data_IF_599343081410
#
_entry.id   IF_599343081410
#
_cell.length_a   1.000
_cell.length_b   1.000
_cell.length_c   1.000
_cell.angle_alpha   90.00
_cell.angle_beta   90.00
_cell.angle_gamma   90.00
#
_symmetry.space_group_name_H-M   'P 1'
#
loop_
_entity.id
_entity.type
_entity.pdbx_description
1 polymer ?
#
# COMPACT_ATOMS: atom_id res chain seq x y z
N UNK A 1 2.61 4.78 -11.19
CA UNK A 1 0.81 5.02 -11.19
C UNK A 1 0.10 6.10 -10.17
N UNK A 2 -0.61 6.76 -10.67
CA UNK A 2 -1.59 7.59 -10.22
C UNK A 2 -2.99 7.11 -10.65
N UNK A 3 -3.90 6.78 -9.14
CA UNK A 3 -5.35 6.53 -9.48
C UNK A 3 -6.08 7.46 -9.38
N UNK A 4 -7.27 8.10 -10.13
CA UNK A 4 -8.78 8.82 -10.12
C UNK A 4 -9.08 8.12 -8.85
N UNK A 5 -9.33 8.79 -7.39
CA UNK A 5 -10.06 8.29 -6.54
C UNK A 5 -11.23 9.11 -5.90
N UNK A 6 -12.14 8.64 -5.85
CA UNK A 6 -13.30 9.76 -4.90
C UNK A 6 -12.50 10.17 -3.44
N UNK A 7 -13.80 11.35 -2.76
CA UNK A 7 -13.28 11.08 -1.01
C UNK A 7 -13.54 10.35 -0.35
N UNK A 8 -14.88 9.55 -0.70
CA UNK A 8 -14.92 8.45 0.17
C UNK A 8 -14.26 6.98 0.25
N UNK A 9 -13.79 6.77 -1.29
CA UNK A 9 -12.27 5.97 -1.64
C UNK A 9 -11.11 6.60 -0.56
N UNK A 10 -10.82 7.64 -0.43
CA UNK A 10 -9.58 8.33 0.41
C UNK A 10 -9.63 7.90 1.44
N UNK A 11 -11.37 8.00 1.90
CA UNK A 11 -11.59 7.92 3.59
C UNK A 11 -11.25 6.17 3.74
N UNK A 12 -12.04 5.11 3.21
CA UNK A 12 -11.36 3.81 2.82
C UNK A 12 -10.01 3.84 3.36
N UNK A 13 -9.06 4.55 2.40
CA UNK A 13 -7.76 4.19 2.25
C UNK A 13 -7.51 4.68 4.01
N UNK A 14 -7.45 5.95 3.89
CA UNK A 14 -7.38 5.93 5.41
C UNK A 14 -7.65 5.34 6.44
N UNK A 15 -8.35 4.38 6.67
CA UNK A 15 -8.62 3.32 7.87
C UNK A 15 -7.87 2.72 7.49
N UNK A 16 -7.89 1.68 6.04
CA UNK A 16 -6.82 0.56 5.53
C UNK A 16 -5.35 0.93 6.38
N UNK A 17 -5.16 2.33 6.31
CA UNK A 17 -3.54 2.63 6.43
C UNK A 17 -3.49 3.07 7.92
N UNK A 18 -4.40 2.58 8.60
CA UNK A 18 -4.10 3.55 10.22
C UNK A 18 -4.36 4.32 10.90
N UNK A 19 -4.98 5.28 10.05
CA UNK A 19 -5.65 6.23 10.39
C UNK A 19 -4.98 7.69 10.71
N UNK A 20 -3.57 7.87 9.84
CA UNK A 20 -2.36 8.68 10.57
C UNK A 20 -1.52 7.80 11.62
N UNK A 21 -1.93 6.62 11.98
CA UNK A 21 -1.18 6.07 13.13
C UNK A 21 0.26 5.52 12.65
N UNK A 22 -0.28 4.99 11.19
CA UNK A 22 0.49 3.92 10.46
C UNK A 22 1.29 4.94 9.14
N UNK A 23 0.52 5.21 8.61
CA UNK A 23 0.81 6.51 7.38
C UNK A 23 0.35 7.59 7.81
N UNK A 24 0.51 8.56 6.98
CA UNK A 24 -0.03 9.53 6.70
C UNK A 24 -0.13 9.89 5.41
N UNK A 25 -1.02 10.34 5.07
CA UNK A 25 -1.25 11.01 3.49
C UNK A 25 -0.94 12.60 2.98
N UNK A 26 0.52 12.16 2.23
CA UNK A 26 1.11 13.78 1.83
C UNK A 26 0.85 13.69 0.36
N UNK A 27 1.06 15.63 -0.03
CA UNK A 27 0.60 15.51 -1.39
C UNK A 27 1.82 15.73 -1.61
N UNK A 28 2.17 14.99 -2.79
CA UNK A 28 3.64 15.03 -3.37
C UNK A 28 3.90 14.95 -5.51
N UNK A 29 4.76 15.89 -5.46
CA UNK A 29 4.61 15.75 -6.90
C UNK A 29 4.68 14.32 -7.58
N UNK A 30 4.17 13.86 -8.16
CA UNK A 30 4.46 12.65 -9.65
C UNK A 30 4.81 12.61 -10.53
N UNK A 31 5.38 12.32 -11.45
CA UNK A 31 5.95 12.36 -12.76
C UNK A 31 5.26 11.01 -13.49
N UNK A 32 4.37 11.59 -14.22
CA UNK A 32 3.99 10.29 -14.93
C UNK A 32 5.28 9.47 -15.78
N UNK A 33 5.14 7.97 -16.08
CA UNK A 33 6.52 7.78 -16.47
C UNK A 33 6.16 7.79 -17.81
N UNK A 34 7.12 8.39 -19.23
CA UNK A 34 6.68 8.32 -20.41
C UNK A 34 7.30 7.66 -21.13
N UNK A 35 6.10 6.75 -21.70
CA UNK A 35 6.36 5.37 -22.50
C UNK A 35 7.05 5.47 -23.84
N UNK A 36 8.03 6.52 -23.71
CA UNK A 36 9.03 6.85 -24.96
C UNK A 36 10.09 6.04 -25.27
N UNK A 37 9.75 4.12 -25.16
CA UNK A 37 10.65 3.65 -25.06
C UNK A 37 9.90 2.13 -25.83
N UNK A 38 9.78 2.17 -27.36
CA UNK A 38 9.36 1.36 -28.07
C UNK A 38 9.11 0.43 -27.57
N UNK A 39 7.45 -0.24 -28.36
CA UNK A 39 7.10 -1.25 -29.47
C UNK A 39 6.27 -0.84 -30.46
N UNK A 40 6.57 -0.53 -31.56
CA UNK A 40 5.29 -0.17 -32.42
C UNK A 40 4.79 -1.49 -32.89
N UNK A 41 3.89 -1.84 -32.23
CA UNK A 41 3.10 -2.65 -32.85
C UNK A 41 1.60 -3.22 -32.30
N UNK A 42 0.52 -2.16 -33.13
CA UNK A 42 -0.96 -2.90 -34.07
C UNK A 42 -1.43 -3.55 -32.67
N UNK A 43 -1.86 -2.39 -31.24
CA UNK A 43 -3.44 -2.98 -30.75
C UNK A 43 -4.31 -1.99 -30.20
N UNK A 44 -5.14 -1.12 -31.16
CA UNK A 44 -6.08 -0.60 -30.66
C UNK A 44 -6.87 -1.21 -29.60
N UNK A 45 -7.45 -1.41 -29.02
CA UNK A 45 -8.37 -1.34 -28.13
C UNK A 45 -9.00 0.19 -27.49
N UNK A 46 -9.82 0.54 -27.84
CA UNK A 46 -10.69 1.41 -27.32
C UNK A 46 -11.00 0.94 -25.76
N UNK A 47 -10.30 2.14 -24.91
CA UNK A 47 -10.88 2.14 -23.61
C UNK A 47 -10.77 3.75 -23.13
N UNK A 48 -11.66 4.16 -22.93
CA UNK A 48 -12.52 6.00 -22.65
C UNK A 48 -12.07 6.53 -21.53
N UNK A 49 -10.66 6.40 -20.91
CA UNK A 49 -10.47 7.27 -19.90
C UNK A 49 -8.98 8.42 -20.58
N UNK A 50 -8.60 8.23 -21.33
CA UNK A 50 -6.73 9.16 -21.79
C UNK A 50 -7.26 10.54 -21.39
N UNK A 51 -6.88 10.88 -20.12
CA UNK A 51 -7.15 12.38 -19.88
C UNK A 51 -5.41 12.77 -20.16
N UNK A 52 -5.96 13.62 -21.39
CA UNK A 52 -4.77 13.91 -22.28
C UNK A 52 -3.87 14.77 -21.28
N UNK A 53 -2.76 14.46 -20.64
CA UNK A 53 -2.07 15.04 -20.12
C UNK A 53 -1.44 16.24 -21.07
N UNK A 54 -1.63 17.73 -20.86
CA UNK A 54 -1.11 18.96 -21.56
C UNK A 54 0.55 18.65 -20.88
N UNK A 55 1.47 19.10 -21.64
CA UNK A 55 3.09 19.18 -21.43
C UNK A 55 3.45 19.33 -19.71
N UNK A 56 2.57 19.56 -19.03
CA UNK A 56 2.88 19.43 -17.37
C UNK A 56 3.54 17.92 -17.24
N UNK A 57 4.68 17.11 -17.23
CA UNK A 57 5.25 15.70 -17.05
C UNK A 57 4.94 15.34 -15.44
N UNK A 58 4.54 16.92 -14.44
CA UNK A 58 4.66 16.67 -13.25
C UNK A 58 2.93 16.65 -12.56
N UNK A 59 2.07 16.10 -12.00
CA UNK A 59 0.60 16.58 -11.09
C UNK A 59 1.16 16.32 -9.83
N UNK A 60 0.83 16.97 -9.16
CA UNK A 60 -0.08 16.37 -7.63
C UNK A 60 -0.85 15.20 -7.18
N UNK A 61 -0.37 14.54 -6.44
CA UNK A 61 -1.17 13.14 -6.18
C UNK A 61 -0.99 13.05 -4.53
N UNK A 62 -1.98 12.66 -4.07
CA UNK A 62 -1.44 12.36 -2.89
C UNK A 62 -1.34 10.98 -2.53
N UNK A 63 0.20 10.65 -1.31
CA UNK A 63 0.62 9.22 -1.32
C UNK A 63 0.33 9.00 0.57
N UNK A 64 0.57 7.94 0.26
CA UNK A 64 0.44 7.21 1.69
C UNK A 64 1.99 7.18 2.34
N UNK A 65 3.17 8.11 3.29
CA UNK A 65 4.12 7.89 3.63
C UNK A 65 3.80 7.56 4.84
N UNK A 66 5.20 6.29 5.40
CA UNK A 66 5.25 6.29 6.99
C UNK A 66 5.62 7.45 7.58
N UNK A 67 5.13 7.56 9.26
CA UNK A 67 4.64 8.19 10.28
C UNK A 67 6.25 8.04 10.97
N UNK A 68 7.09 9.40 10.98
CA UNK A 68 8.13 9.38 12.00
C UNK A 68 7.86 9.05 13.23
N UNK A 69 6.20 8.78 13.95
CA UNK A 69 6.60 8.67 15.38
C UNK A 69 6.43 7.62 15.52
N UNK A 70 7.12 6.34 14.25
CA UNK A 70 6.41 4.87 14.97
C UNK A 70 7.75 4.28 13.39
N UNK A 71 8.88 5.03 14.03
CA UNK A 71 10.46 3.78 13.03
C UNK A 71 10.68 2.65 13.82
N UNK A 72 10.28 1.90 13.03
CA UNK A 72 10.49 0.49 13.29
C UNK A 72 12.07 0.45 12.69
N UNK A 73 12.95 -0.36 13.09
CA UNK A 73 14.26 -0.67 12.09
C UNK A 73 14.17 -1.04 10.66
N UNK A 74 14.46 -0.99 9.46
CA UNK A 74 13.96 -1.52 8.06
C UNK A 74 13.76 -3.07 8.16
N UNK A 75 12.90 -3.78 8.10
CA UNK A 75 13.22 -5.00 7.99
C UNK A 75 12.92 -5.63 6.52
N UNK A 76 13.11 -6.99 6.38
CA UNK A 76 13.08 -7.88 5.08
C UNK A 76 11.93 -7.77 4.55
N UNK A 77 11.12 -7.20 3.82
CA UNK A 77 9.52 -7.48 3.62
C UNK A 77 8.97 -8.88 3.64
N UNK A 78 7.89 -9.81 3.70
CA UNK A 78 7.79 -11.04 3.17
C UNK A 78 7.98 -11.66 1.99
N UNK A 79 7.89 -12.91 1.23
CA UNK A 79 7.62 -13.02 0.17
C UNK A 79 6.15 -13.00 -0.55
N UNK A 80 5.39 -13.13 0.42
CA UNK A 80 3.86 -12.55 -0.74
C UNK A 80 3.77 -11.23 -0.05
N UNK A 81 4.20 -10.46 0.51
CA UNK A 81 3.82 -9.07 -0.07
C UNK A 81 5.19 -8.71 -0.79
N UNK A 82 5.92 -9.01 -1.65
CA UNK A 82 6.52 -8.72 -2.76
C UNK A 82 6.02 -9.54 -4.03
N UNK A 83 5.53 -10.77 -3.89
CA UNK A 83 4.63 -11.39 -5.09
C UNK A 83 3.38 -10.42 -5.23
N UNK A 84 2.74 -9.94 -4.08
CA UNK A 84 1.46 -9.07 -4.82
C UNK A 84 1.91 -7.70 -4.96
N UNK A 85 3.33 -6.87 -5.16
CA UNK A 85 4.05 -6.46 -5.56
C UNK A 85 4.32 -6.67 -6.69
N UNK A 86 5.18 -7.48 -7.36
CA UNK A 86 5.13 -8.42 -8.18
C UNK A 86 4.18 -7.97 -9.48
N UNK A 87 3.24 -9.22 -8.80
CA UNK A 87 2.01 -9.70 -9.96
C UNK A 87 1.12 -8.12 -10.04
N UNK A 88 1.08 -7.01 -9.21
CA UNK A 88 0.81 -5.17 -9.74
C UNK A 88 1.54 -5.13 -10.98
N UNK A 89 2.45 -5.18 -10.21
CA UNK A 89 3.72 -4.12 -11.34
C UNK A 89 4.07 -5.02 -12.74
N UNK A 90 3.93 -6.15 -12.80
CA UNK A 90 3.61 -7.29 -14.23
C UNK A 90 2.52 -6.83 -14.74
N UNK A 91 1.03 -6.64 -13.97
CA UNK A 91 -0.27 -6.52 -14.63
C UNK A 91 -0.10 -4.98 -15.21
N UNK A 92 0.17 -4.09 -14.87
CA UNK A 92 0.42 -2.45 -15.41
C UNK A 92 1.48 -2.30 -16.24
N UNK A 93 2.28 -3.11 -16.30
CA UNK A 93 3.76 -2.97 -17.28
C UNK A 93 4.41 -1.89 -17.01
N UNK A 94 4.62 -2.09 -15.85
CA UNK A 94 6.19 -1.11 -15.32
C UNK A 94 7.78 -1.47 -15.94
N UNK A 95 8.60 -0.78 -15.44
CA UNK A 95 9.73 -1.15 -16.18
C UNK A 95 10.13 -2.19 -15.65
N UNK A 96 11.02 -3.32 -17.06
CA UNK A 96 11.75 -3.87 -16.72
C UNK A 96 12.82 -4.28 -15.51
N UNK A 97 13.23 -2.94 -15.23
CA UNK A 97 14.84 -2.78 -14.44
C UNK A 97 13.60 -2.89 -12.62
N UNK A 98 12.90 -2.14 -12.89
CA UNK A 98 12.25 -2.31 -11.47
C UNK A 98 11.16 -3.83 -11.07
N UNK A 99 10.98 -4.57 -12.17
CA UNK A 99 10.53 -5.60 -11.84
C UNK A 99 11.74 -6.62 -11.53
N UNK A 100 12.27 -6.65 -12.50
CA UNK A 100 14.09 -7.29 -12.24
C UNK A 100 14.06 -6.94 -10.02
N UNK A 101 14.30 -5.94 -10.04
CA UNK A 101 14.55 -5.27 -8.95
C UNK A 101 13.66 -6.28 -8.06
N UNK A 102 12.41 -6.22 -8.05
CA UNK A 102 11.52 -6.72 -7.03
C UNK A 102 11.39 -8.19 -6.98
N UNK A 103 11.69 -8.84 -7.96
CA UNK A 103 12.20 -10.18 -8.13
C UNK A 103 13.10 -10.87 -7.70
N UNK A 104 14.36 -9.68 -7.52
CA UNK A 104 15.40 -10.68 -6.90
C UNK A 104 15.65 -9.49 -5.24
N UNK A 105 14.70 -9.06 -4.96
CA UNK A 105 15.00 -8.27 -3.39
C UNK A 105 14.51 -9.05 -2.59
N UNK A 106 15.44 -9.06 -1.30
CA UNK A 106 15.45 -9.90 -0.41
C UNK A 106 14.68 -10.22 0.54
N UNK A 107 13.83 -11.10 0.98
CA UNK A 107 12.91 -11.83 1.74
C UNK A 107 12.68 -12.43 2.56
N UNK A 108 12.10 -12.13 3.59
CA UNK A 108 11.23 -13.22 4.89
C UNK A 108 10.79 -14.09 4.14
N UNK A 109 11.67 -15.22 3.99
CA UNK A 109 10.59 -17.12 3.55
C UNK A 109 9.82 -17.27 5.05
N UNK A 110 8.70 -16.84 5.25
CA UNK A 110 8.14 -17.33 6.62
C UNK A 110 7.48 -18.14 5.90
N UNK A 111 8.22 -19.70 5.56
CA UNK A 111 7.01 -21.12 5.27
C UNK A 111 5.61 -20.99 5.64
N UNK A 112 4.74 -20.05 6.14
CA UNK A 112 3.67 -20.08 6.70
C UNK A 112 2.85 -20.75 7.37
N UNK A 113 4.05 -21.64 8.46
CA UNK A 113 3.39 -22.73 9.29
C UNK A 113 3.93 -22.05 10.91
N UNK A 114 4.57 -20.98 10.76
CA UNK A 114 4.98 -20.31 12.23
C UNK A 114 4.98 -18.56 12.23
N UNK A 115 4.41 -18.41 12.66
CA UNK A 115 4.30 -16.86 13.34
C UNK A 115 5.73 -16.62 13.67
N UNK A 116 6.01 -15.79 13.79
CA UNK A 116 7.27 -15.41 14.93
C UNK A 116 7.37 -15.56 16.60
N UNK A 117 7.52 -16.53 16.78
CA UNK A 117 7.24 -17.27 18.17
C UNK A 117 7.98 -15.35 19.08
N UNK A 118 6.83 -14.88 19.75
CA UNK A 118 7.28 -13.60 20.60
C UNK A 118 8.25 -14.19 21.51
N UNK A 119 9.44 -14.07 21.11
CA UNK A 119 10.38 -14.43 21.78
C UNK A 119 10.31 -13.77 23.39
N UNK A 120 10.21 -13.97 24.70
CA UNK A 120 10.42 -13.27 25.60
C UNK A 120 9.28 -12.15 26.13
N UNK A 121 8.78 -11.52 25.16
CA UNK A 121 8.26 -10.63 25.88
C UNK A 121 5.94 -10.61 25.75
N UNK A 122 5.98 -11.75 25.38
CA UNK A 122 4.58 -11.83 24.89
C UNK A 122 3.98 -13.01 25.48
N UNK A 123 4.87 -13.96 26.07
CA UNK A 123 4.56 -14.94 26.79
C UNK A 123 4.17 -15.08 27.97
N UNK A 124 2.69 -15.41 28.21
CA UNK A 124 1.80 -15.22 29.09
C UNK A 124 1.39 -13.62 29.44
N UNK A 125 1.71 -12.68 28.16
CA UNK A 125 0.53 -11.27 28.39
C UNK A 125 -0.56 -11.73 27.50
N UNK A 126 -2.05 -11.92 28.95
CA UNK A 126 -2.85 -11.99 28.11
C UNK A 126 -3.31 -10.35 28.52
N UNK A 127 -3.66 -10.08 26.96
CA UNK A 127 -4.55 -8.61 26.83
C UNK A 127 -5.95 -8.85 27.33
N UNK A 128 -6.13 -8.30 28.73
CA UNK A 128 -7.60 -8.10 29.54
C UNK A 128 -8.42 -7.78 28.49
N UNK A 129 -9.94 -8.32 28.64
CA UNK A 129 -11.09 -8.02 28.13
C UNK A 129 -11.06 -5.83 28.06
N UNK A 130 -10.61 -5.55 28.98
CA UNK A 130 -11.03 -4.00 29.02
C UNK A 130 -9.61 -3.61 27.84
N UNK A 131 -8.61 -4.26 27.91
CA UNK A 131 -7.42 -3.09 27.14
C UNK A 131 -8.17 -3.62 25.29
N UNK A 132 -8.80 -4.96 25.15
CA UNK A 132 -8.72 -5.25 23.62
C UNK A 132 -10.12 -4.25 23.46
N UNK A 133 -11.07 -4.08 24.74
CA UNK A 133 -11.84 -2.77 24.26
C UNK A 133 -11.51 -1.36 23.89
N UNK A 134 -10.39 -0.96 24.75
CA UNK A 134 -9.71 0.22 24.19
C UNK A 134 -9.09 0.25 23.24
N UNK A 135 -8.29 -0.58 22.85
CA UNK A 135 -7.98 -0.90 20.92
C UNK A 135 -8.89 -0.86 20.41
N UNK A 136 -10.28 -1.18 20.55
CA UNK A 136 -11.35 -1.81 19.68
C UNK A 136 -11.88 -0.29 19.10
N UNK A 137 -11.54 -0.08 18.08
CA UNK A 137 -12.31 0.94 17.40
C UNK A 137 -13.84 1.26 17.24
N UNK A 138 -14.43 0.14 17.61
CA UNK A 138 -15.85 0.16 17.38
C UNK A 138 -16.72 0.10 18.33
N UNK A 139 -16.99 1.85 18.35
CA UNK A 139 -18.01 2.69 19.05
C UNK A 139 -19.45 2.16 19.26
N UNK A 140 -19.21 0.96 20.18
CA UNK A 140 -20.17 0.08 20.73
C UNK A 140 -21.66 0.78 21.03
N UNK A 141 -21.67 2.22 21.12
CA UNK A 141 -22.70 3.21 21.05
C UNK A 141 -23.77 3.40 19.87
N UNK A 142 -23.93 2.58 18.74
CA UNK A 142 -24.39 2.77 17.50
C UNK A 142 -25.65 1.63 17.45
N UNK A 143 -26.05 0.63 18.08
CA UNK A 143 -26.77 -0.27 18.33
C UNK A 143 -28.12 -0.02 19.29
N UNK A 144 -28.64 1.13 18.87
CA UNK A 144 -29.94 1.42 19.41
C UNK A 144 -30.38 2.40 18.69
N UNK A 145 -31.59 2.54 17.77
CA UNK A 145 -32.64 2.26 18.59
C UNK A 145 -33.61 1.97 17.17
N UNK A 146 -34.10 0.54 17.20
CA UNK A 146 -35.28 0.21 15.85
C UNK A 146 -36.39 -0.30 16.96
#
# INVERSE_FOLDING_TARGET
IAHLLTWHDLAILDICEGNGRSYQRESIAFEAYDHHGGHDEGGSRNDATAFKMNDATAFKVEAYVAVAAKTVEPGLPSSRYLKVLLDGALAIGLKAEYISWLSEHPSLSCSGLTLPALMGVAAGVLISDEELKAHSTVDSSSRRSG
#
